data_IF_953034045999
#
_entry.id   IF_953034045999
#
_cell.length_a   1.000
_cell.length_b   1.000
_cell.length_c   1.000
_cell.angle_alpha   90.00
_cell.angle_beta   90.00
_cell.angle_gamma   90.00
#
_symmetry.space_group_name_H-M   'P 1'
#
loop_
_entity.id
_entity.type
_entity.pdbx_description
1 polymer ?
#
# COMPACT_ATOMS: atom_id res chain seq x y z
N UNK A 1 -35.49 -19.66 -7.25
CA UNK A 1 -34.99 -18.52 -7.84
C UNK A 1 -34.72 -18.18 -8.66
N UNK A 2 -35.51 -16.78 -9.31
CA UNK A 2 -35.81 -16.35 -10.58
C UNK A 2 -34.27 -16.01 -10.94
N UNK A 3 -34.96 -15.50 -12.43
CA UNK A 3 -33.68 -15.13 -13.64
C UNK A 3 -33.23 -13.87 -13.29
N UNK A 4 -34.38 -13.07 -12.78
CA UNK A 4 -33.78 -12.25 -12.62
C UNK A 4 -33.64 -11.55 -11.47
N UNK A 5 -33.24 -12.50 -10.03
CA UNK A 5 -32.20 -12.20 -9.27
C UNK A 5 -31.06 -12.79 -9.37
N UNK A 6 -31.14 -13.84 -9.97
CA UNK A 6 -29.45 -14.15 -10.40
C UNK A 6 -28.97 -13.22 -11.08
N UNK A 7 -29.54 -12.52 -12.08
CA UNK A 7 -28.62 -11.24 -12.79
C UNK A 7 -28.39 -10.08 -11.90
N UNK A 8 -29.64 -9.82 -11.00
CA UNK A 8 -28.86 -8.69 -9.66
C UNK A 8 -27.78 -8.96 -9.15
N UNK A 9 -28.03 -10.48 -8.72
CA UNK A 9 -26.56 -10.71 -7.75
C UNK A 9 -25.62 -10.83 -8.87
N UNK A 10 -25.44 -11.15 -9.37
CA UNK A 10 -23.94 -11.12 -10.80
C UNK A 10 -23.43 -9.88 -10.72
N UNK A 11 -24.61 -8.96 -11.08
CA UNK A 11 -24.12 -7.62 -11.20
C UNK A 11 -23.85 -6.63 -9.80
N UNK A 12 -24.40 -7.03 -8.85
CA UNK A 12 -23.96 -6.41 -7.28
C UNK A 12 -22.84 -7.20 -7.32
N UNK A 13 -22.42 -8.45 -7.51
CA UNK A 13 -20.89 -9.29 -7.48
C UNK A 13 -19.78 -8.47 -7.78
N UNK A 14 -20.25 -7.87 -9.68
CA UNK A 14 -19.04 -7.54 -9.96
C UNK A 14 -18.88 -6.48 -9.53
N UNK A 15 -20.07 -4.99 -9.02
CA UNK A 15 -19.81 -4.12 -8.78
C UNK A 15 -18.61 -4.19 -7.62
N UNK A 16 -19.46 -4.67 -6.10
CA UNK A 16 -18.60 -5.04 -5.28
C UNK A 16 -16.97 -5.51 -5.22
N UNK A 17 -16.85 -6.36 -6.07
CA UNK A 17 -15.46 -6.69 -6.88
C UNK A 17 -14.51 -5.59 -7.23
N UNK A 18 -15.24 -4.71 -8.12
CA UNK A 18 -14.46 -3.54 -8.61
C UNK A 18 -14.16 -2.09 -8.11
N UNK A 19 -15.28 -2.25 -6.67
CA UNK A 19 -14.97 -1.39 -5.50
C UNK A 19 -14.28 -1.62 -4.39
N UNK A 20 -13.65 -3.04 -4.30
CA UNK A 20 -12.80 -3.51 -3.42
C UNK A 20 -11.44 -3.51 -4.37
N UNK A 21 -11.48 -3.17 -5.32
CA UNK A 21 -10.08 -3.15 -5.89
C UNK A 21 -9.79 -1.86 -5.90
N UNK A 22 -10.48 -1.11 -6.16
CA UNK A 22 -10.33 0.48 -6.23
C UNK A 22 -9.89 0.82 -4.38
N UNK A 23 -11.03 0.14 -3.34
CA UNK A 23 -9.95 0.63 -2.00
C UNK A 23 -8.79 -0.21 -1.83
N UNK A 24 -8.62 -1.67 -2.21
CA UNK A 24 -7.02 -1.96 -2.21
C UNK A 24 -6.12 -0.68 -2.39
N UNK A 25 -6.36 -0.56 -4.08
CA UNK A 25 -5.37 0.18 -4.61
C UNK A 25 -5.09 1.42 -3.84
N UNK A 26 -6.07 2.26 -3.26
CA UNK A 26 -6.33 3.61 -2.57
C UNK A 26 -5.45 2.78 -0.81
N UNK A 27 -5.65 1.87 -0.51
CA UNK A 27 -4.71 1.24 0.80
C UNK A 27 -3.37 1.51 0.51
N UNK A 28 -3.21 1.18 -0.46
CA UNK A 28 -1.60 0.78 -0.33
C UNK A 28 -1.06 1.89 -1.04
N UNK A 29 -1.47 2.74 -1.77
CA UNK A 29 -0.96 4.52 -1.84
C UNK A 29 -0.88 5.00 -0.57
N UNK A 30 -1.63 4.84 0.33
CA UNK A 30 -1.88 5.72 1.64
C UNK A 30 -0.62 4.72 2.32
N UNK A 31 -0.37 3.56 2.28
CA UNK A 31 0.91 3.02 2.65
C UNK A 31 2.45 3.19 2.18
N UNK A 32 2.20 3.68 0.95
CA UNK A 32 3.56 4.59 0.10
C UNK A 32 3.86 6.34 1.17
N UNK A 33 2.44 6.60 1.29
CA UNK A 33 2.98 7.54 1.90
C UNK A 33 3.23 7.66 3.17
N UNK A 34 2.91 6.78 4.10
CA UNK A 34 3.22 6.18 5.64
C UNK A 34 4.98 5.94 5.45
N UNK A 35 5.13 4.79 4.65
CA UNK A 35 6.43 4.73 4.77
C UNK A 35 7.27 6.46 4.24
N UNK A 36 6.56 6.77 3.52
CA UNK A 36 7.75 8.25 3.30
C UNK A 36 7.53 9.07 4.63
N UNK A 37 6.67 8.78 5.13
CA UNK A 37 6.55 9.65 6.60
C UNK A 37 7.56 8.97 7.58
N UNK A 38 7.97 7.77 7.85
CA UNK A 38 8.86 6.85 8.58
C UNK A 38 10.29 7.38 8.07
N UNK A 39 10.26 7.30 6.67
CA UNK A 39 11.75 7.93 6.36
C UNK A 39 12.37 9.22 7.11
N UNK A 40 11.11 10.25 6.46
CA UNK A 40 11.70 11.42 7.07
C UNK A 40 11.69 11.53 8.57
N UNK A 41 11.13 10.40 9.36
CA UNK A 41 11.22 10.69 11.00
C UNK A 41 12.93 9.84 11.12
N UNK A 42 12.98 8.61 10.55
CA UNK A 42 14.13 7.88 10.80
C UNK A 42 15.24 9.07 10.71
N UNK A 43 15.34 9.83 9.29
CA UNK A 43 16.43 11.07 9.34
C UNK A 43 16.40 12.28 9.76
N UNK A 44 15.37 12.72 11.10
CA UNK A 44 15.53 13.59 12.07
C UNK A 44 15.69 12.89 13.22
N UNK A 45 15.42 11.47 13.26
CA UNK A 45 16.25 10.82 14.20
C UNK A 45 17.46 10.68 14.26
N UNK A 46 18.30 10.07 13.10
CA UNK A 46 19.70 9.95 12.53
C UNK A 46 20.29 11.11 13.46
N UNK A 47 20.14 12.79 12.95
CA UNK A 47 20.41 13.65 13.42
C UNK A 47 20.75 13.63 15.08
N UNK A 48 20.28 13.48 15.96
CA UNK A 48 20.20 12.75 17.33
C UNK A 48 20.84 11.90 18.32
N UNK A 49 20.57 10.65 17.76
CA UNK A 49 21.35 9.62 18.03
C UNK A 49 22.54 9.29 16.89
N UNK A 50 23.50 9.70 17.49
CA UNK A 50 24.95 9.37 16.54
C UNK A 50 25.08 8.13 17.18
N UNK A 51 24.62 6.42 16.66
CA UNK A 51 24.55 5.32 16.90
C UNK A 51 25.01 4.33 15.65
N UNK A 52 26.19 3.82 15.54
CA UNK A 52 25.88 2.67 14.23
C UNK A 52 24.57 1.60 13.52
N UNK A 53 23.64 2.05 14.72
CA UNK A 53 22.56 1.28 14.09
C UNK A 53 21.69 2.28 13.50
N UNK A 54 21.91 3.69 13.61
CA UNK A 54 21.13 4.73 13.06
C UNK A 54 20.71 4.29 11.40
N UNK A 55 22.18 4.01 10.91
CA UNK A 55 22.57 3.85 9.52
C UNK A 55 21.96 2.80 9.08
N UNK A 56 21.49 1.87 9.56
CA UNK A 56 21.01 0.47 9.56
C UNK A 56 19.46 0.00 9.32
N UNK A 57 19.56 1.10 10.21
CA UNK A 57 17.49 1.59 10.56
C UNK A 57 17.12 2.61 8.51
N UNK A 58 17.85 3.67 8.54
CA UNK A 58 17.62 4.49 7.42
C UNK A 58 17.82 3.35 6.22
N UNK A 59 18.76 2.48 6.16
CA UNK A 59 18.81 1.70 4.49
C UNK A 59 16.82 0.96 4.80
N UNK A 60 16.87 0.53 6.36
CA UNK A 60 15.82 -0.74 6.48
C UNK A 60 14.60 0.28 5.77
N UNK A 61 14.54 1.25 6.23
CA UNK A 61 13.28 2.74 5.75
C UNK A 61 13.61 2.45 4.23
N UNK A 62 14.08 2.93 3.49
CA UNK A 62 14.69 2.96 2.10
C UNK A 62 14.33 1.85 1.34
N UNK A 63 14.87 0.82 1.82
CA UNK A 63 14.33 -1.01 1.66
C UNK A 63 12.45 -0.92 1.14
N UNK A 64 11.86 -0.65 2.44
CA UNK A 64 10.50 -1.10 2.47
C UNK A 64 9.92 0.26 2.27
N UNK A 65 10.36 1.16 1.50
CA UNK A 65 10.03 2.07 0.67
C UNK A 65 9.71 1.60 -0.67
N UNK A 66 11.02 1.70 -0.91
CA UNK A 66 11.13 0.55 -2.51
C UNK A 66 9.91 -0.44 -2.68
N UNK A 67 9.85 -1.39 -1.64
CA UNK A 67 9.65 -2.58 -2.02
C UNK A 67 7.80 -2.25 -1.61
N UNK A 68 7.97 -0.86 -0.94
CA UNK A 68 6.22 -0.75 -0.98
C UNK A 68 5.75 -0.02 -2.28
N UNK A 69 6.39 0.47 -2.88
CA UNK A 69 6.23 1.27 -4.34
C UNK A 69 6.35 0.06 -5.29
N UNK A 70 6.90 -1.01 -5.23
CA UNK A 70 6.99 -2.14 -6.18
C UNK A 70 5.65 -3.02 -6.17
N UNK A 71 5.25 -3.28 -4.70
CA UNK A 71 3.85 -4.02 -4.69
C UNK A 71 2.64 -2.83 -5.34
N UNK A 72 2.93 -1.50 -5.31
CA UNK A 72 2.30 -0.79 -5.67
C UNK A 72 1.52 -0.87 -7.27
N UNK A 73 3.15 -1.07 -7.76
CA UNK A 73 2.96 -1.10 -9.39
C UNK A 73 2.55 -2.53 -10.01
N UNK A 74 2.86 -3.59 -9.00
CA UNK A 74 2.42 -4.50 -9.16
C UNK A 74 1.12 -5.02 -8.92
N UNK A 75 0.13 -4.18 -8.17
CA UNK A 75 -0.74 -4.15 -7.81
C UNK A 75 -1.54 -3.43 -8.82
N UNK A 76 -1.57 -2.34 -9.58
CA UNK A 76 -1.61 -1.85 -10.68
C UNK A 76 -2.15 -2.48 -12.09
N UNK A 77 -1.07 -3.82 -12.13
CA UNK A 77 -0.94 -4.74 -13.14
C UNK A 77 -2.01 -5.77 -13.22
N UNK A 78 -2.12 -6.22 -11.60
CA UNK A 78 -2.52 -7.37 -11.23
C UNK A 78 -3.90 -7.64 -11.22
N UNK A 79 -4.35 -6.44 -10.78
CA UNK A 79 -5.50 -6.32 -9.82
C UNK A 79 -6.37 -5.50 -10.67
#
# INVERSE_FOLDING_TARGET
>A
MDIISQIFNVNLDTALLGGLKIMYLAAIFFYIIFASLIIKQIYLMTGTLISSVSKRIELIGWVNLFFAIGIFFFALVAL
#
